data_IF_824007880759
#
_entry.id   IF_824007880759
#
_cell.length_a   1.000
_cell.length_b   1.000
_cell.length_c   1.000
_cell.angle_alpha   90.00
_cell.angle_beta   90.00
_cell.angle_gamma   90.00
#
_symmetry.space_group_name_H-M   'P 1'
#
loop_
_entity.id
_entity.type
_entity.pdbx_description
1 polymer ?
#
# COMPACT_ATOMS: atom_id res chain seq x y z
N UNK A 1 15.84 -0.95 -17.15
CA UNK A 1 15.47 -2.09 -16.44
C UNK A 1 14.09 -1.50 -15.78
N UNK A 2 13.42 -2.34 -16.21
CA UNK A 2 12.02 -2.04 -15.62
C UNK A 2 12.50 -2.04 -13.98
N UNK A 3 11.58 -0.70 -13.01
CA UNK A 3 12.12 -0.46 -11.78
C UNK A 3 11.06 -1.48 -10.64
N UNK A 4 11.90 -1.90 -9.85
CA UNK A 4 11.08 -3.06 -9.22
C UNK A 4 10.12 -2.24 -8.24
N UNK A 5 8.85 -2.42 -7.74
CA UNK A 5 8.21 -1.89 -6.94
C UNK A 5 7.88 -2.93 -5.72
N UNK A 6 7.89 -2.85 -4.25
CA UNK A 6 7.70 -2.99 -3.15
C UNK A 6 6.01 -2.57 -3.01
N UNK A 7 5.33 -3.70 -2.63
CA UNK A 7 4.27 -3.01 -1.87
C UNK A 7 3.89 -4.08 -0.26
N UNK A 8 4.23 -2.66 0.50
CA UNK A 8 4.16 -2.99 2.04
C UNK A 8 2.47 -2.93 2.39
N UNK A 9 1.72 -4.03 3.17
CA UNK A 9 0.73 -4.07 3.47
C UNK A 9 0.55 -4.24 4.74
N UNK A 10 0.27 -3.20 5.84
CA UNK A 10 0.00 -3.54 7.48
C UNK A 10 -1.53 -4.13 7.68
N UNK A 11 -2.00 -5.46 8.59
CA UNK A 11 -2.96 -5.97 8.68
C UNK A 11 -2.66 -5.32 10.04
N UNK A 12 -3.60 -5.44 10.77
CA UNK A 12 -4.69 -5.79 12.14
C UNK A 12 -6.19 -6.11 12.16
N UNK A 13 -6.27 -6.68 12.33
CA UNK A 13 -7.49 -7.25 12.69
C UNK A 13 -8.41 -7.14 11.51
N UNK A 14 -7.88 -7.09 10.59
CA UNK A 14 -8.47 -6.61 8.83
C UNK A 14 -9.32 -7.64 8.57
N UNK A 15 -10.05 -8.94 8.90
CA UNK A 15 -10.30 -10.04 8.43
C UNK A 15 -11.38 -9.89 6.94
N UNK A 16 -12.07 -8.63 7.57
CA UNK A 16 -13.33 -8.56 6.41
C UNK A 16 -12.84 -7.85 4.76
N UNK A 17 -11.63 -6.92 5.39
CA UNK A 17 -11.31 -6.24 4.07
C UNK A 17 -9.67 -6.88 3.37
N UNK A 18 -9.35 -7.85 3.98
CA UNK A 18 -7.81 -8.57 3.19
C UNK A 18 -8.10 -8.48 2.17
N UNK A 19 -9.55 -9.73 1.36
CA UNK A 19 -9.86 -10.19 0.63
C UNK A 19 -9.86 -9.13 -0.47
N UNK A 20 -10.57 -8.14 -0.88
CA UNK A 20 -10.94 -7.56 -1.31
C UNK A 20 -9.83 -6.22 -1.99
N UNK A 21 -8.86 -5.78 -0.50
CA UNK A 21 -7.82 -5.56 -0.81
C UNK A 21 -6.64 -5.99 -1.58
N UNK A 22 -6.24 -7.28 -1.27
CA UNK A 22 -4.44 -8.00 -1.91
C UNK A 22 -5.49 -7.88 -3.23
N UNK A 23 -6.75 -8.60 -3.56
CA UNK A 23 -7.53 -9.07 -4.65
C UNK A 23 -7.39 -7.45 -5.56
N UNK A 24 -7.48 -6.59 -4.96
CA UNK A 24 -6.98 -5.13 -5.91
C UNK A 24 -6.08 -4.79 -6.32
N UNK A 25 -4.72 -5.42 -5.72
CA UNK A 25 -3.35 -5.07 -5.88
C UNK A 25 -3.28 -6.48 -7.12
N UNK A 26 -3.70 -7.51 -7.29
CA UNK A 26 -3.48 -8.35 -8.06
C UNK A 26 -3.73 -7.86 -8.94
N UNK A 27 -4.97 -7.33 -9.00
CA UNK A 27 -6.08 -6.44 -10.31
C UNK A 27 -5.22 -5.37 -11.24
N UNK A 28 -3.86 -4.93 -10.74
CA UNK A 28 -3.09 -4.13 -11.10
C UNK A 28 -2.83 -4.20 -12.68
N UNK A 29 -2.48 -2.79 -13.25
CA UNK A 29 -2.77 -3.51 -14.79
C UNK A 29 -1.21 -3.39 -15.50
N UNK A 30 -0.40 -3.07 -14.36
CA UNK A 30 1.10 -2.93 -14.79
C UNK A 30 1.53 -4.52 -13.77
N UNK A 31 2.93 -5.02 -14.08
CA UNK A 31 3.44 -5.59 -13.66
C UNK A 31 4.72 -4.86 -12.56
N UNK A 32 6.05 -6.24 -12.07
CA UNK A 32 7.11 -5.39 -11.61
C UNK A 32 6.96 -5.20 -10.41
N UNK A 33 5.95 -5.50 -9.40
CA UNK A 33 5.38 -5.18 -8.34
C UNK A 33 5.57 -6.97 -7.54
N UNK A 34 6.09 -6.51 -6.23
CA UNK A 34 6.08 -7.63 -5.29
C UNK A 34 5.11 -6.83 -4.03
N UNK A 35 4.59 -8.11 -3.15
CA UNK A 35 3.68 -7.45 -2.53
C UNK A 35 4.73 -8.50 -0.69
N UNK A 36 4.54 -7.49 -0.05
CA UNK A 36 4.65 -7.63 1.68
C UNK A 36 3.29 -8.00 1.98
N UNK A 37 3.19 -8.74 2.59
CA UNK A 37 1.42 -8.72 3.70
C UNK A 37 2.44 -9.61 4.89
N UNK A 38 1.89 -8.44 5.97
CA UNK A 38 1.76 -8.39 7.73
C UNK A 38 1.26 -8.07 8.40
N UNK A 39 1.00 -8.97 9.44
CA UNK A 39 -0.22 -8.74 10.11
C UNK A 39 0.29 -8.84 12.15
N UNK A 40 -0.46 -7.55 12.33
CA UNK A 40 -0.08 -7.42 14.11
C UNK A 40 -1.01 -7.61 14.90
N UNK A 41 -1.99 -8.33 14.50
CA UNK A 41 -3.01 -9.72 15.41
C UNK A 41 -3.27 -10.96 15.00
N UNK A 42 -2.51 -11.67 14.05
CA UNK A 42 -2.60 -12.93 14.09
C UNK A 42 -3.81 -13.37 13.64
N UNK A 43 -5.10 -12.62 13.24
CA UNK A 43 -6.23 -13.43 13.31
C UNK A 43 -6.34 -12.94 11.28
N UNK A 44 -6.13 -12.21 10.64
CA UNK A 44 -5.64 -12.18 9.39
C UNK A 44 -4.85 -13.25 8.79
N UNK A 45 -3.42 -13.68 9.77
CA UNK A 45 -2.75 -14.32 8.89
C UNK A 45 -3.07 -15.55 8.18
N UNK A 46 -4.12 -16.32 8.29
CA UNK A 46 -4.29 -17.60 7.96
C UNK A 46 -4.48 -16.90 6.26
N UNK A 47 -5.35 -15.99 6.11
CA UNK A 47 -5.64 -15.21 4.98
C UNK A 47 -4.32 -14.99 3.92
N UNK A 48 -3.63 -13.92 4.83
CA UNK A 48 -1.93 -13.93 4.29
C UNK A 48 -1.36 -14.93 3.76
N UNK A 49 -1.73 -16.00 4.50
CA UNK A 49 -0.72 -17.15 3.95
C UNK A 49 -1.16 -17.85 3.21
N UNK A 50 -2.31 -18.31 3.19
CA UNK A 50 -3.15 -18.20 1.37
C UNK A 50 -2.93 -17.62 0.48
N UNK A 51 -2.41 -16.40 0.75
CA UNK A 51 -2.08 -15.36 -0.74
C UNK A 51 -0.65 -15.79 -1.38
N UNK A 52 0.14 -15.79 0.26
CA UNK A 52 1.38 -16.08 -0.45
C UNK A 52 1.86 -17.59 -0.91
N UNK A 53 0.93 -18.49 -0.37
CA UNK A 53 0.94 -19.72 -0.76
C UNK A 53 0.81 -20.02 -2.53
N UNK A 54 -0.44 -18.87 -2.83
CA UNK A 54 -0.84 -19.30 -4.45
C UNK A 54 -0.03 -18.48 -5.13
N UNK A 55 0.74 -17.02 -4.80
CA UNK A 55 1.69 -16.48 -5.59
C UNK A 55 2.66 -16.49 -4.95
N UNK A 56 3.61 -17.48 -5.03
CA UNK A 56 5.05 -17.09 -4.61
C UNK A 56 5.90 -16.51 -4.89
N UNK A 57 6.05 -16.10 -6.13
CA UNK A 57 6.95 -15.43 -6.76
C UNK A 57 6.64 -13.64 -6.59
N UNK A 58 5.70 -13.56 -6.41
CA UNK A 58 5.30 -12.27 -5.84
C UNK A 58 4.42 -11.49 -4.65
N UNK A 59 4.03 -12.41 -3.70
CA UNK A 59 4.05 -12.34 -2.53
C UNK A 59 4.32 -13.13 -1.57
N UNK A 60 4.86 -12.38 -0.33
CA UNK A 60 5.37 -12.80 0.49
C UNK A 60 4.78 -12.55 1.72
N UNK A 61 4.43 -13.28 2.81
CA UNK A 61 3.65 -13.65 4.00
C UNK A 61 4.88 -13.18 5.20
N UNK A 62 5.11 -12.13 5.88
CA UNK A 62 6.24 -11.56 6.81
C UNK A 62 5.56 -11.54 8.20
N UNK A 63 6.13 -12.85 9.20
CA UNK A 63 5.83 -12.76 10.20
C UNK A 63 6.96 -12.30 11.65
N UNK A 64 6.80 -10.89 11.72
CA UNK A 64 7.55 -10.16 12.56
C UNK A 64 8.49 -10.79 13.89
N UNK A 65 7.28 -11.88 14.32
CA UNK A 65 7.32 -12.80 15.97
C UNK A 65 6.89 -11.27 16.53
N UNK A 66 6.51 -10.00 16.86
CA UNK A 66 6.14 -9.39 17.92
C UNK A 66 4.82 -8.50 17.20
N UNK A 67 4.23 -7.65 18.59
CA UNK A 67 3.41 -6.70 18.10
C UNK A 67 3.88 -5.30 18.08
N UNK A 68 3.60 -4.35 17.00
CA UNK A 68 3.89 -3.17 16.74
C UNK A 68 3.05 -2.65 17.58
N UNK A 69 1.69 -2.39 17.36
CA UNK A 69 0.64 -1.61 18.71
C UNK A 69 0.65 -0.33 18.17
N UNK A 70 0.87 0.19 16.91
CA UNK A 70 0.36 0.98 15.57
C UNK A 70 0.64 0.41 14.28
N UNK A 71 -0.38 1.57 13.44
CA UNK A 71 0.12 1.23 11.93
C UNK A 71 1.34 2.00 11.33
N UNK A 72 1.81 2.93 12.14
CA UNK A 72 3.12 3.81 12.01
C UNK A 72 4.38 2.95 11.87
N UNK A 73 4.62 2.20 13.32
CA UNK A 73 5.54 1.46 13.58
C UNK A 73 5.70 0.20 13.40
N UNK A 74 4.41 -0.55 12.47
CA UNK A 74 4.56 -1.60 11.62
C UNK A 74 5.29 -0.98 10.09
N UNK A 75 4.64 -0.40 9.60
CA UNK A 75 5.02 0.51 8.35
C UNK A 75 6.24 0.73 8.59
N UNK A 76 7.14 1.63 9.56
CA UNK A 76 8.22 1.47 9.60
C UNK A 76 9.25 0.12 10.18
N UNK A 77 8.84 -0.36 10.19
CA UNK A 77 9.59 -1.67 10.55
C UNK A 77 9.28 -2.58 9.74
N UNK A 78 8.50 -2.43 8.30
CA UNK A 78 8.07 -3.04 6.92
C UNK A 78 9.62 -2.39 6.26
N UNK A 79 9.34 -1.39 6.01
CA UNK A 79 9.98 0.08 5.34
C UNK A 79 11.33 -0.14 5.93
N UNK A 80 12.13 -0.61 6.93
CA UNK A 80 13.25 -0.80 7.49
C UNK A 80 13.71 -1.96 7.33
N UNK A 81 12.94 -3.36 6.77
CA UNK A 81 13.65 -3.84 6.44
C UNK A 81 13.33 -4.75 5.05
N UNK A 82 12.95 -4.46 4.29
CA UNK A 82 12.44 -4.37 2.32
C UNK A 82 12.75 -3.39 1.84
N UNK A 83 12.56 -1.97 2.59
CA UNK A 83 12.70 -0.75 1.71
C UNK A 83 13.90 -0.70 0.78
N UNK A 84 15.14 -1.57 0.90
CA UNK A 84 16.25 -1.17 0.18
C UNK A 84 16.39 -2.53 -0.89
N UNK A 85 15.10 -3.50 -1.40
CA UNK A 85 14.91 -4.16 -2.23
C UNK A 85 14.57 -3.95 -3.32
N UNK A 86 14.13 -2.90 -3.54
CA UNK A 86 13.23 -2.11 -4.59
C UNK A 86 13.62 -0.71 -4.91
N UNK A 87 13.55 -0.04 -5.42
CA UNK A 87 13.38 1.29 -6.56
C UNK A 87 12.30 2.07 -6.09
N UNK A 88 11.22 1.54 -5.60
CA UNK A 88 10.25 2.25 -4.73
C UNK A 88 9.22 1.74 -4.15
N UNK A 89 8.93 2.05 -2.91
CA UNK A 89 7.66 1.40 -1.83
C UNK A 89 6.66 2.10 -1.89
N UNK A 90 5.57 1.59 -2.02
CA UNK A 90 4.25 1.53 -1.63
C UNK A 90 3.54 1.58 -0.14
N UNK A 91 3.14 1.99 0.61
CA UNK A 91 2.32 1.58 1.94
C UNK A 91 0.66 1.68 1.00
N UNK A 92 0.33 0.67 2.04
CA UNK A 92 -1.14 0.03 1.54
C UNK A 92 -2.00 -0.47 3.17
N UNK A 93 -2.54 0.80 3.57
CA UNK A 93 -3.33 0.00 4.50
C UNK A 93 -4.72 -1.24 3.50
N UNK A 94 -4.77 -1.89 5.37
CA UNK A 94 -5.83 -3.10 5.04
C UNK A 94 -7.04 -2.97 4.20
N UNK A 95 -7.81 -1.83 4.31
CA UNK A 95 -9.25 -1.53 4.09
C UNK A 95 -9.82 -1.04 2.54
N UNK A 96 -8.75 -0.52 2.16
CA UNK A 96 -8.64 0.06 0.91
C UNK A 96 -8.87 -0.62 -0.23
N UNK A 97 -9.29 -0.62 -1.11
CA UNK A 97 -9.92 -1.01 -2.53
C UNK A 97 -8.95 -0.31 -3.87
N UNK A 98 -8.02 -0.52 -3.98
CA UNK A 98 -7.38 -0.38 -5.63
C UNK A 98 -7.78 0.24 -6.53
N UNK A 99 -7.58 1.20 -7.32
CA UNK A 99 -8.50 1.08 -8.90
C UNK A 99 -7.42 0.17 -9.30
N UNK A 100 -7.25 -0.04 -10.94
CA UNK A 100 -6.77 -0.98 -11.40
C UNK A 100 -5.36 -0.19 -11.78
N UNK A 101 -5.52 0.83 -12.41
CA UNK A 101 -4.10 1.54 -12.85
C UNK A 101 -3.43 2.68 -11.62
N UNK A 102 -3.89 2.11 -10.63
CA UNK A 102 -3.14 3.03 -9.34
C UNK A 102 -1.76 2.84 -9.40
N UNK A 103 -1.12 1.53 -9.42
CA UNK A 103 0.44 1.59 -9.74
C UNK A 103 1.24 2.33 -10.63
N UNK A 104 0.17 2.22 -12.25
CA UNK A 104 0.78 2.78 -12.77
C UNK A 104 0.82 4.31 -13.23
N UNK A 105 -0.26 4.92 -12.63
CA UNK A 105 -0.37 6.51 -12.16
C UNK A 105 0.58 6.97 -11.49
N UNK A 106 0.82 6.30 -10.03
CA UNK A 106 1.58 6.58 -9.48
C UNK A 106 2.79 6.91 -9.62
N UNK A 107 3.52 5.55 -10.35
CA UNK A 107 4.90 5.79 -10.60
C UNK A 107 4.93 6.88 -11.69
N UNK A 108 4.37 6.50 -12.65
CA UNK A 108 4.51 8.00 -13.95
C UNK A 108 4.75 9.08 -13.34
N UNK A 109 3.75 9.51 -12.17
CA UNK A 109 4.41 10.93 -11.51
C UNK A 109 4.99 10.50 -10.56
N UNK A 110 5.55 9.91 -10.30
CA UNK A 110 6.82 9.56 -9.60
C UNK A 110 7.97 9.68 -10.56
N UNK A 111 8.50 9.44 -11.62
CA UNK A 111 9.18 9.39 -12.87
C UNK A 111 9.48 10.95 -13.25
N UNK A 112 7.97 11.55 -13.21
CA UNK A 112 7.87 13.24 -13.79
C UNK A 112 8.84 13.82 -12.88
N UNK A 113 8.70 13.95 -11.18
CA UNK A 113 9.01 14.54 -10.06
C UNK A 113 10.28 14.32 -10.03
N UNK A 114 10.86 12.94 -9.83
CA UNK A 114 11.95 12.82 -9.54
C UNK A 114 13.01 13.05 -10.06
N UNK A 115 13.49 14.18 -10.48
CA UNK A 115 14.26 14.69 -11.37
C UNK A 115 16.16 15.38 -10.55
N UNK A 116 16.09 15.21 -9.10
CA UNK A 116 17.34 14.62 -8.41
C UNK A 116 17.24 13.58 -7.45
N UNK A 117 18.15 12.76 -8.14
CA UNK A 117 17.97 11.57 -6.92
C UNK A 117 18.54 11.50 -5.96
N UNK A 118 19.37 12.84 -5.60
CA UNK A 118 19.57 13.39 -4.24
C UNK A 118 18.70 13.36 -3.50
N UNK A 119 17.58 13.54 -3.27
CA UNK A 119 16.22 14.53 -2.96
C UNK A 119 15.27 13.43 -2.71
N UNK A 120 14.90 13.07 -1.75
CA UNK A 120 13.91 12.49 -1.40
C UNK A 120 12.40 12.97 -1.77
N UNK A 121 11.84 12.10 -2.51
CA UNK A 121 10.36 12.03 -3.54
C UNK A 121 9.34 11.71 -2.67
N UNK A 122 8.18 11.58 -2.56
CA UNK A 122 6.84 11.28 -1.83
C UNK A 122 5.92 11.52 -3.15
N UNK A 123 5.26 10.60 -3.36
CA UNK A 123 3.76 10.95 -4.54
C UNK A 123 2.81 10.64 -3.76
N UNK A 124 1.73 11.03 -3.59
CA UNK A 124 0.70 10.76 -2.60
C UNK A 124 -0.84 10.60 -3.83
N UNK A 125 -1.46 10.58 -3.22
CA UNK A 125 -2.86 10.13 -4.51
C UNK A 125 -4.08 10.70 -3.47
N UNK A 126 -5.16 11.33 -3.90
CA UNK A 126 -6.39 11.26 -3.39
C UNK A 126 -7.03 10.08 -2.90
N UNK A 127 -8.10 10.14 -2.13
CA UNK A 127 -9.42 8.53 -2.13
C UNK A 127 -10.42 8.92 -2.56
N UNK A 128 -10.94 8.17 -2.93
CA UNK A 128 -12.66 8.29 -2.84
C UNK A 128 -13.09 7.52 -1.94
N UNK A 129 -14.09 8.36 -1.02
CA UNK A 129 -15.14 7.73 0.03
C UNK A 129 -15.19 6.55 -0.17
N UNK A 130 -15.74 6.05 0.59
CA UNK A 130 -16.68 4.54 0.09
C UNK A 130 -16.88 4.19 1.62
N UNK A 131 -18.23 3.68 1.81
CA UNK A 131 -18.66 3.01 2.93
C UNK A 131 -18.64 1.13 2.77
N UNK A 132 -18.80 0.76 3.59
CA UNK A 132 -18.06 -0.60 3.62
C UNK A 132 -18.80 -1.57 2.78
N UNK A 133 -19.66 -1.41 1.54
CA UNK A 133 -20.22 -1.98 0.74
C UNK A 133 -19.59 -1.46 -0.83
N UNK A 134 -18.53 -0.38 -0.70
CA UNK A 134 -17.85 0.49 -1.68
C UNK A 134 -18.75 0.96 -2.27
N UNK A 135 -19.97 1.83 -1.65
CA UNK A 135 -20.74 2.77 -2.37
C UNK A 135 -20.34 3.99 -2.02
N UNK A 136 -20.13 4.47 -3.04
CA UNK A 136 -19.45 6.23 -2.73
C UNK A 136 -20.11 7.22 -1.88
N UNK A 137 -19.15 7.62 -1.33
CA UNK A 137 -19.97 8.75 -0.10
C UNK A 137 -19.61 9.99 -0.66
N UNK A 138 -18.34 10.40 -0.45
CA UNK A 138 -17.75 11.49 -1.20
C UNK A 138 -16.23 10.96 -2.16
N UNK A 139 -16.30 11.77 -3.68
CA UNK A 139 -15.29 11.59 -4.41
C UNK A 139 -13.92 11.98 -4.15
N UNK A 140 -14.23 12.82 -3.04
CA UNK A 140 -11.90 13.17 -2.70
C UNK A 140 -12.30 13.00 -0.98
N UNK A 141 -11.43 12.12 -0.93
CA UNK A 141 -11.01 12.16 1.16
C UNK A 141 -10.34 13.74 1.42
N UNK A 142 -9.79 14.62 0.77
CA UNK A 142 -9.47 15.94 0.94
C UNK A 142 -10.44 16.42 1.24
N UNK A 143 -11.91 16.50 0.32
CA UNK A 143 -12.83 17.16 0.25
C UNK A 143 -13.66 16.47 1.65
N UNK A 144 -13.55 15.59 1.69
CA UNK A 144 -14.48 14.69 2.85
C UNK A 144 -14.01 15.48 4.70
N UNK A 145 -12.99 15.40 4.44
CA UNK A 145 -11.61 15.80 5.63
C UNK A 145 -11.54 17.17 5.98
N UNK A 146 -11.88 17.70 4.67
CA UNK A 146 -11.92 19.34 4.90
C UNK A 146 -10.47 19.70 4.72
N UNK A 147 -9.36 19.10 4.36
CA UNK A 147 -8.04 19.06 3.94
C UNK A 147 -8.10 20.07 2.84
N UNK A 148 -6.90 20.70 2.59
CA UNK A 148 -6.53 21.46 1.51
C UNK A 148 -5.29 21.39 0.98
N UNK A 149 -5.27 19.72 -0.48
CA UNK A 149 -4.08 19.89 -0.92
C UNK A 149 -3.11 20.70 -0.90
N UNK A 150 -3.30 21.95 -1.54
CA UNK A 150 -2.81 22.85 -1.55
C UNK A 150 -1.71 23.57 -0.79
N UNK A 151 -2.24 23.11 1.16
CA UNK A 151 -1.53 23.75 1.37
C UNK A 151 -0.43 22.79 2.35
N UNK A 152 -0.17 21.31 2.00
CA UNK A 152 0.66 20.15 1.76
C UNK A 152 1.98 20.59 1.80
N UNK A 153 2.59 22.12 1.26
CA UNK A 153 3.91 22.36 0.80
C UNK A 153 4.27 22.86 2.44
N UNK A 154 5.49 21.65 2.66
CA UNK A 154 6.19 21.30 4.33
C UNK A 154 7.15 23.19 3.64
N UNK A 155 7.49 23.99 5.01
CA UNK A 155 8.13 25.86 4.85
C UNK A 155 9.43 24.58 4.29
#
# INVERSE_FOLDING_TARGET
>A
MEKQILILLAAYKGGRFIRPMVDSILAQDVGGWKLILSDDGEDTAPILQEYADRYPDRITHYRSGHRFGSAQKHFMHLLEQFGDQADYVMFCDQDDVWHPDKVRLTLRLMEQVETDPSLPVLVHTDLRVVDGELREMDPSFQHYSGLDGHRLSLP
#
